data_IF_957473673067
#
_entry.id   IF_957473673067
#
_cell.length_a   1.000
_cell.length_b   1.000
_cell.length_c   1.000
_cell.angle_alpha   90.00
_cell.angle_beta   90.00
_cell.angle_gamma   90.00
#
_symmetry.space_group_name_H-M   'P 1'
#
loop_
_entity.id
_entity.type
_entity.pdbx_description
1 polymer ?
#
# COMPACT_ATOMS: atom_id res chain seq x y z
N UNK A 1 -40.79 -24.40 -98.99
CA UNK A 1 -39.69 -24.50 -99.53
C UNK A 1 -38.54 -25.39 -99.29
N UNK A 2 -37.79 -26.47 -99.48
CA UNK A 2 -36.78 -26.74 -99.15
C UNK A 2 -36.63 -27.32 -97.91
N UNK A 3 -35.58 -27.93 -97.34
CA UNK A 3 -35.55 -29.27 -96.93
C UNK A 3 -34.74 -30.02 -95.94
N UNK A 4 -35.05 -31.48 -96.23
CA UNK A 4 -34.49 -32.27 -95.11
C UNK A 4 -33.17 -32.18 -95.06
N UNK A 5 -32.03 -32.20 -93.88
CA UNK A 5 -31.11 -33.67 -93.47
C UNK A 5 -30.25 -33.54 -91.98
N UNK A 6 -30.79 -34.44 -91.55
CA UNK A 6 -29.89 -34.84 -90.50
C UNK A 6 -28.39 -35.37 -91.07
N UNK A 7 -27.60 -35.94 -89.73
CA UNK A 7 -26.95 -35.82 -88.17
C UNK A 7 -25.36 -35.44 -88.13
N UNK A 8 -25.26 -36.11 -86.76
CA UNK A 8 -23.83 -36.65 -86.07
C UNK A 8 -22.86 -36.03 -86.84
N UNK A 9 -22.09 -35.57 -85.87
CA UNK A 9 -20.71 -35.81 -85.82
C UNK A 9 -19.99 -35.21 -83.68
N UNK A 10 -20.43 -36.51 -83.20
CA UNK A 10 -18.88 -36.04 -82.04
C UNK A 10 -17.61 -36.35 -82.40
N UNK A 11 -17.20 -34.92 -82.04
CA UNK A 11 -15.26 -35.24 -82.25
C UNK A 11 -15.05 -33.97 -81.51
N UNK A 12 -14.45 -34.67 -80.52
CA UNK A 12 -13.01 -33.76 -79.84
C UNK A 12 -12.80 -32.36 -79.91
N UNK A 13 -12.83 -31.83 -78.64
CA UNK A 13 -12.26 -30.67 -77.87
C UNK A 13 -11.42 -30.81 -76.83
N UNK A 14 -10.81 -31.97 -76.52
CA UNK A 14 -9.78 -32.03 -75.23
C UNK A 14 -8.79 -30.64 -75.85
N UNK A 15 -8.89 -30.00 -74.68
CA UNK A 15 -7.95 -28.55 -74.51
C UNK A 15 -7.55 -28.09 -73.36
N UNK A 16 -6.56 -29.34 -72.84
CA UNK A 16 -5.72 -28.61 -71.79
C UNK A 16 -6.06 -28.27 -70.62
N UNK A 17 -6.19 -28.78 -69.38
CA UNK A 17 -6.14 -28.49 -68.04
C UNK A 17 -4.85 -27.64 -67.96
N UNK A 18 -5.54 -26.89 -67.61
CA UNK A 18 -3.99 -25.57 -67.08
C UNK A 18 -3.57 -26.37 -66.35
N UNK A 19 -2.24 -26.52 -66.11
CA UNK A 19 -1.40 -27.05 -65.22
C UNK A 19 -1.22 -25.79 -63.96
N UNK A 20 -1.82 -26.34 -62.67
CA UNK A 20 -1.61 -25.40 -61.48
C UNK A 20 -0.03 -25.64 -61.48
N UNK A 21 0.97 -24.61 -61.85
CA UNK A 21 2.09 -24.79 -61.94
C UNK A 21 2.22 -24.65 -59.83
N UNK A 22 2.33 -25.66 -58.85
CA UNK A 22 2.34 -25.64 -57.68
C UNK A 22 3.69 -24.57 -57.72
N UNK A 23 4.48 -23.71 -56.96
CA UNK A 23 5.61 -23.30 -56.69
C UNK A 23 6.27 -24.19 -55.78
N UNK A 24 6.06 -25.20 -54.88
CA UNK A 24 6.73 -25.90 -54.30
C UNK A 24 7.09 -26.84 -55.11
N UNK A 25 8.66 -27.11 -55.05
CA UNK A 25 9.82 -27.83 -56.15
C UNK A 25 9.59 -28.87 -55.44
N UNK A 26 9.00 -29.57 -54.03
CA UNK A 26 8.97 -30.72 -53.29
C UNK A 26 7.53 -31.45 -54.13
N UNK A 27 6.47 -30.81 -54.63
CA UNK A 27 5.57 -31.61 -55.26
C UNK A 27 5.57 -30.82 -56.41
N UNK A 28 6.52 -30.83 -57.16
CA UNK A 28 6.45 -30.20 -58.83
C UNK A 28 7.56 -31.81 -58.91
N UNK A 29 6.86 -32.70 -59.71
CA UNK A 29 7.97 -33.86 -60.88
C UNK A 29 9.55 -33.09 -61.28
N UNK A 30 10.02 -34.46 -61.82
CA UNK A 30 11.72 -34.00 -62.00
C UNK A 30 11.68 -32.75 -62.90
N UNK A 31 10.76 -32.97 -64.03
CA UNK A 31 11.07 -31.77 -64.65
C UNK A 31 10.63 -30.28 -63.87
N UNK A 32 10.12 -29.93 -63.44
CA UNK A 32 9.77 -28.92 -61.93
C UNK A 32 11.10 -28.57 -61.01
N UNK A 33 11.42 -29.53 -60.90
CA UNK A 33 12.76 -29.81 -59.97
C UNK A 33 14.32 -28.67 -60.46
N UNK A 34 13.86 -28.84 -61.86
CA UNK A 34 15.08 -28.78 -62.90
C UNK A 34 14.85 -27.25 -63.30
N UNK A 35 13.74 -27.17 -63.04
CA UNK A 35 13.24 -25.61 -63.30
C UNK A 35 13.41 -24.52 -62.40
N UNK A 36 13.22 -24.84 -61.29
CA UNK A 36 12.97 -24.17 -59.81
C UNK A 36 14.95 -24.25 -59.41
N UNK A 37 15.38 -25.45 -59.97
CA UNK A 37 16.73 -25.52 -59.69
C UNK A 37 17.60 -23.78 -60.68
N UNK A 38 17.08 -23.79 -61.73
CA UNK A 38 17.39 -22.83 -62.80
C UNK A 38 17.17 -21.32 -62.50
N UNK A 39 15.71 -21.45 -61.40
CA UNK A 39 15.33 -20.23 -61.37
C UNK A 39 15.61 -20.15 -59.80
N UNK A 40 16.28 -19.73 -59.17
CA UNK A 40 16.99 -19.20 -58.04
C UNK A 40 15.47 -19.77 -57.04
N UNK A 41 14.58 -20.38 -56.91
CA UNK A 41 13.76 -20.85 -55.68
C UNK A 41 14.13 -21.49 -54.86
N UNK A 42 15.22 -22.52 -55.02
CA UNK A 42 15.61 -22.55 -53.46
C UNK A 42 16.53 -21.71 -52.30
N UNK A 43 16.83 -20.72 -52.86
CA UNK A 43 17.69 -20.01 -53.09
C UNK A 43 16.96 -18.98 -51.52
N UNK A 44 15.70 -18.55 -52.32
CA UNK A 44 14.87 -17.69 -51.82
C UNK A 44 13.96 -18.29 -50.39
N UNK A 45 14.29 -19.84 -50.55
CA UNK A 45 13.31 -20.27 -49.68
C UNK A 45 14.83 -20.22 -48.45
N UNK A 46 16.03 -21.11 -48.27
CA UNK A 46 16.73 -20.40 -47.64
C UNK A 46 16.70 -18.69 -46.97
N UNK A 47 16.68 -18.15 -47.57
CA UNK A 47 16.98 -16.44 -47.76
C UNK A 47 15.70 -16.12 -46.44
N UNK A 48 14.81 -16.63 -47.21
CA UNK A 48 13.01 -16.52 -45.95
C UNK A 48 13.12 -17.40 -45.24
N UNK A 49 13.72 -18.26 -44.52
CA UNK A 49 14.41 -19.23 -43.54
C UNK A 49 15.11 -18.16 -42.81
N UNK A 50 16.31 -17.97 -43.23
CA UNK A 50 17.24 -17.42 -42.79
C UNK A 50 16.97 -15.94 -41.61
N UNK A 51 16.04 -15.23 -42.53
CA UNK A 51 15.57 -13.96 -42.28
C UNK A 51 14.17 -14.17 -41.45
N UNK A 52 13.42 -15.22 -41.43
CA UNK A 52 12.76 -15.25 -40.37
C UNK A 52 13.31 -15.98 -38.74
N UNK A 53 14.54 -16.75 -39.05
CA UNK A 53 15.00 -16.98 -37.59
C UNK A 53 16.05 -15.86 -37.11
N UNK A 54 16.29 -14.80 -37.89
CA UNK A 54 16.82 -13.50 -37.73
C UNK A 54 15.51 -12.78 -36.46
N UNK A 55 14.63 -12.77 -37.43
CA UNK A 55 13.08 -11.83 -37.11
C UNK A 55 12.75 -12.45 -35.57
N UNK A 56 12.90 -13.50 -35.49
CA UNK A 56 12.61 -14.89 -34.35
C UNK A 56 13.86 -14.65 -33.06
N UNK A 57 14.72 -14.57 -33.52
CA UNK A 57 16.03 -14.04 -32.58
C UNK A 57 16.01 -13.43 -32.11
N UNK A 58 15.68 -12.04 -32.37
CA UNK A 58 15.66 -10.93 -32.10
C UNK A 58 14.60 -10.62 -31.35
N UNK A 59 13.37 -10.95 -31.58
CA UNK A 59 12.23 -10.95 -30.70
C UNK A 59 12.02 -11.66 -29.55
N UNK A 60 13.10 -12.72 -29.62
CA UNK A 60 13.51 -13.52 -27.99
C UNK A 60 14.43 -12.44 -27.05
N UNK A 61 15.21 -11.98 -28.28
CA UNK A 61 16.21 -11.13 -27.12
C UNK A 61 15.28 -9.26 -26.58
N UNK A 62 14.45 -9.52 -27.32
CA UNK A 62 14.04 -8.36 -26.60
C UNK A 62 12.88 -9.03 -25.54
N UNK A 63 12.14 -10.03 -26.06
CA UNK A 63 11.50 -10.30 -25.07
C UNK A 63 12.29 -10.25 -23.52
N UNK A 64 13.33 -11.62 -23.68
CA UNK A 64 14.16 -11.52 -22.30
C UNK A 64 14.88 -10.32 -21.84
N UNK A 65 15.19 -9.69 -22.49
CA UNK A 65 15.50 -8.01 -22.13
C UNK A 65 14.13 -7.13 -21.49
N UNK A 66 12.85 -7.67 -22.10
CA UNK A 66 11.75 -6.91 -21.06
C UNK A 66 11.45 -8.13 -19.90
N UNK A 67 11.60 -8.91 -19.91
CA UNK A 67 11.26 -9.98 -18.59
C UNK A 67 12.30 -9.69 -18.12
N UNK A 68 13.39 -9.37 -18.09
CA UNK A 68 15.07 -8.51 -17.25
C UNK A 68 14.03 -7.73 -16.25
N UNK A 69 13.82 -6.67 -17.17
CA UNK A 69 13.66 -5.07 -16.74
C UNK A 69 12.19 -5.41 -16.04
N UNK A 70 11.00 -5.95 -16.14
CA UNK A 70 9.94 -6.16 -15.15
C UNK A 70 10.09 -7.69 -14.38
N UNK A 71 10.99 -8.12 -14.31
CA UNK A 71 11.52 -8.36 -12.91
C UNK A 71 12.73 -7.55 -11.62
N UNK A 72 13.11 -6.77 -12.29
CA UNK A 72 13.63 -6.01 -11.57
C UNK A 72 13.21 -4.69 -11.13
N UNK A 73 11.86 -4.24 -11.89
CA UNK A 73 11.25 -3.93 -11.49
C UNK A 73 9.76 -3.82 -10.51
N UNK A 74 9.56 -5.35 -10.74
CA UNK A 74 8.50 -5.64 -9.16
C UNK A 74 9.54 -6.58 -8.38
N UNK A 75 10.61 -6.60 -8.07
CA UNK A 75 11.94 -6.61 -6.98
C UNK A 75 11.87 -5.07 -6.15
N UNK A 76 12.37 -4.01 -7.64
CA UNK A 76 11.98 -2.52 -6.48
C UNK A 76 10.51 -2.35 -6.40
N UNK A 77 9.60 -2.53 -6.35
CA UNK A 77 8.38 -2.92 -5.55
C UNK A 77 8.06 -3.14 -4.44
N UNK A 78 8.54 -4.48 -4.83
CA UNK A 78 8.07 -5.39 -3.67
C UNK A 78 9.08 -4.74 -2.14
N UNK A 79 10.14 -4.20 -2.64
CA UNK A 79 11.26 -3.62 -1.80
C UNK A 79 10.62 -2.54 -0.90
N UNK A 80 10.06 -1.43 -2.30
CA UNK A 80 9.43 -0.27 -1.67
C UNK A 80 8.10 -0.50 -0.61
N UNK A 81 7.00 -1.43 -0.98
CA UNK A 81 6.10 -2.09 -0.42
C UNK A 81 6.83 -3.10 0.83
N UNK A 82 7.47 -3.20 1.22
CA UNK A 82 7.99 -3.95 2.45
C UNK A 82 8.41 -2.69 3.47
N UNK A 83 9.22 -2.02 2.72
CA UNK A 83 9.59 -0.48 3.53
C UNK A 83 8.27 0.04 4.00
N UNK A 84 7.52 0.74 3.36
CA UNK A 84 5.71 1.16 3.63
C UNK A 84 5.44 0.08 4.55
N UNK A 85 5.13 -0.88 4.61
CA UNK A 85 4.72 -1.48 5.39
C UNK A 85 5.43 -1.60 6.96
N UNK A 86 6.28 -1.43 6.74
CA UNK A 86 7.32 -1.12 8.12
C UNK A 86 7.25 -0.18 8.53
N UNK A 87 7.25 0.98 7.81
CA UNK A 87 7.14 2.18 8.36
C UNK A 87 5.75 2.27 8.94
N UNK A 88 4.33 1.96 8.72
CA UNK A 88 3.35 1.77 8.90
C UNK A 88 2.90 1.14 10.34
N UNK A 89 3.78 0.29 10.03
CA UNK A 89 3.83 -0.42 11.80
C UNK A 89 4.32 0.25 12.94
N UNK A 90 5.96 0.72 12.28
CA UNK A 90 5.71 1.59 13.58
C UNK A 90 5.75 3.25 14.00
N UNK A 91 4.85 3.40 12.59
CA UNK A 91 3.77 4.84 13.29
C UNK A 91 2.48 4.43 13.70
N UNK A 92 2.42 3.24 13.63
CA UNK A 92 1.02 2.55 14.26
C UNK A 92 1.80 2.55 16.14
N UNK A 93 2.33 1.87 15.78
CA UNK A 93 3.16 1.75 17.25
C UNK A 93 3.52 3.12 18.26
N UNK A 94 3.95 4.28 17.57
CA UNK A 94 4.21 5.26 18.01
C UNK A 94 3.04 6.55 18.23
N UNK A 95 2.01 6.14 17.38
CA UNK A 95 0.71 6.25 17.52
C UNK A 95 -0.17 5.71 19.36
N UNK A 96 0.54 4.68 18.98
CA UNK A 96 -0.69 3.67 20.41
C UNK A 96 0.31 4.27 21.42
N UNK A 97 1.91 4.24 21.61
CA UNK A 97 2.48 5.04 22.13
C UNK A 97 1.99 6.58 23.20
N UNK A 98 1.50 7.39 21.75
CA UNK A 98 1.23 9.08 21.79
C UNK A 98 -0.16 8.65 22.77
N UNK A 99 -1.10 8.31 22.38
CA UNK A 99 -2.42 7.58 22.79
C UNK A 99 -2.16 6.83 24.31
N UNK A 100 -1.36 6.33 24.71
CA UNK A 100 -1.34 5.97 25.94
C UNK A 100 -0.63 7.30 27.12
N UNK A 101 0.21 7.66 26.63
CA UNK A 101 1.13 8.89 27.16
C UNK A 101 -0.30 10.35 27.12
N UNK A 102 -1.13 10.53 26.70
CA UNK A 102 -2.48 11.20 26.38
C UNK A 102 -3.25 10.73 27.82
N UNK A 103 -3.46 9.33 27.70
CA UNK A 103 -4.65 8.82 28.89
C UNK A 103 -3.70 8.90 29.96
N UNK A 104 -2.46 8.97 30.26
CA UNK A 104 -1.69 8.85 31.01
C UNK A 104 -2.11 10.29 31.64
N UNK A 105 -1.65 11.33 30.95
CA UNK A 105 -1.40 12.57 31.19
C UNK A 105 -3.04 13.08 31.74
N UNK A 106 -3.96 13.06 31.13
CA UNK A 106 -5.35 13.06 31.71
C UNK A 106 -5.83 12.64 32.75
N UNK A 107 -5.47 11.40 33.32
CA UNK A 107 -5.70 10.59 34.54
C UNK A 107 -4.87 11.50 35.47
N UNK A 108 -4.17 12.24 35.11
CA UNK A 108 -2.74 12.31 36.09
C UNK A 108 -3.90 14.15 36.37
N UNK A 109 -4.07 14.76 35.34
CA UNK A 109 -4.43 16.24 35.33
C UNK A 109 -6.55 15.82 36.40
N UNK A 110 -6.56 14.65 35.73
CA UNK A 110 -8.64 14.07 36.88
C UNK A 110 -7.74 14.17 38.48
N UNK A 111 -6.75 13.52 38.39
CA UNK A 111 -6.45 13.77 40.11
C UNK A 111 -6.18 14.96 40.46
N UNK A 112 -5.05 15.38 39.73
CA UNK A 112 -5.15 17.13 40.04
C UNK A 112 -6.15 18.12 40.63
N UNK A 113 -7.57 17.44 39.65
CA UNK A 113 -8.10 18.43 39.70
C UNK A 113 -9.09 18.13 41.37
N UNK A 114 -8.96 16.65 41.32
CA UNK A 114 -9.72 15.69 42.74
C UNK A 114 -8.93 16.47 44.07
N UNK A 115 -7.92 16.72 43.96
CA UNK A 115 -6.74 17.01 44.88
C UNK A 115 -6.91 18.59 44.94
N UNK A 116 -6.97 19.52 43.79
CA UNK A 116 -7.41 21.02 44.38
C UNK A 116 -8.54 20.90 45.02
N UNK A 117 -9.25 20.18 44.45
CA UNK A 117 -11.35 20.04 45.30
C UNK A 117 -11.08 19.75 46.75
N UNK A 118 -10.09 18.78 46.99
CA UNK A 118 -10.18 18.31 48.41
C UNK A 118 -9.68 19.43 49.43
N UNK A 119 -8.33 20.08 48.43
CA UNK A 119 -7.83 21.18 49.43
C UNK A 119 -8.78 22.33 49.87
N UNK A 120 -9.88 23.29 48.48
CA UNK A 120 -10.48 24.05 49.41
C UNK A 120 -11.30 23.74 49.86
N UNK A 121 -11.77 22.27 50.14
CA UNK A 121 -12.86 21.78 51.19
C UNK A 121 -12.13 22.06 52.31
N UNK A 122 -10.74 21.86 52.50
CA UNK A 122 -10.07 21.83 54.07
C UNK A 122 -9.76 23.32 54.16
N UNK A 123 -9.56 24.43 52.91
CA UNK A 123 -9.62 25.62 53.34
C UNK A 123 -10.71 26.43 54.20
N UNK A 124 -12.16 25.51 52.72
CA UNK A 124 -13.51 26.10 53.68
C UNK A 124 -13.50 25.82 55.19
N UNK A 125 -13.32 24.37 55.77
CA UNK A 125 -13.22 23.96 57.16
C UNK A 125 -12.50 24.88 58.12
N UNK A 126 -11.35 25.17 57.42
CA UNK A 126 -9.91 25.93 58.51
C UNK A 126 -11.17 27.13 59.01
N UNK A 127 -11.45 27.80 57.79
CA UNK A 127 -11.92 29.32 57.68
C UNK A 127 -13.35 29.37 58.56
N UNK A 128 -14.17 28.26 58.44
CA UNK A 128 -15.34 28.39 59.73
C UNK A 128 -14.84 27.82 60.89
N UNK A 129 -13.82 26.94 61.17
CA UNK A 129 -13.54 26.66 62.50
C UNK A 129 -12.62 28.25 63.38
N UNK A 130 -11.68 28.74 62.68
CA UNK A 130 -11.31 29.98 62.72
C UNK A 130 -12.64 30.92 62.66
N UNK A 131 -13.45 30.99 62.27
CA UNK A 131 -14.80 32.44 62.84
C UNK A 131 -15.79 31.32 64.00
N UNK A 132 -15.98 30.20 64.12
CA UNK A 132 -16.13 29.70 65.39
C UNK A 132 -15.37 29.66 66.38
N UNK A 133 -14.23 29.95 66.69
CA UNK A 133 -13.26 29.84 67.44
C UNK A 133 -13.37 31.84 67.51
N UNK A 134 -13.50 32.69 66.62
CA UNK A 134 -13.40 33.93 66.39
C UNK A 134 -15.01 34.43 67.75
N UNK A 135 -15.97 33.81 67.28
CA UNK A 135 -16.99 33.71 68.11
C UNK A 135 -17.33 33.22 69.30
N UNK A 136 -16.67 32.44 69.84
CA UNK A 136 -16.56 32.28 71.01
C UNK A 136 -16.42 32.57 71.92
N UNK A 137 -17.51 33.07 72.64
CA UNK A 137 -16.89 34.04 73.93
C UNK A 137 -17.08 33.70 75.25
N UNK A 138 -17.34 32.13 75.23
CA UNK A 138 -17.31 31.26 76.94
C UNK A 138 -16.09 30.08 77.38
N UNK A 139 -14.86 30.22 76.40
CA UNK A 139 -14.01 29.21 75.93
C UNK A 139 -13.16 30.00 76.80
N UNK A 140 -11.80 29.48 77.81
CA UNK A 140 -10.94 30.36 78.96
C UNK A 140 -10.03 30.49 77.36
N UNK A 141 -9.09 31.89 77.86
CA UNK A 141 -8.61 32.34 76.65
C UNK A 141 -6.55 31.48 76.65
N UNK A 142 -6.86 30.82 77.43
CA UNK A 142 -5.85 29.76 77.76
C UNK A 142 -6.15 28.67 76.74
N UNK A 143 -7.51 28.20 76.48
CA UNK A 143 -8.15 26.96 75.82
C UNK A 143 -7.84 27.69 74.41
N UNK A 144 -8.50 28.84 74.27
CA UNK A 144 -8.78 29.70 72.93
C UNK A 144 -7.40 30.01 72.30
N UNK A 145 -6.26 29.46 72.66
CA UNK A 145 -4.82 29.96 72.47
C UNK A 145 -4.24 28.70 71.96
N UNK A 146 -4.40 27.30 72.78
CA UNK A 146 -4.26 26.55 72.48
C UNK A 146 -4.91 26.22 70.69
N UNK A 147 -6.02 25.78 70.99
CA UNK A 147 -7.09 25.86 69.57
C UNK A 147 -6.55 26.62 68.19
N UNK A 148 -6.27 27.84 68.69
CA UNK A 148 -5.22 28.62 67.07
C UNK A 148 -3.92 28.43 67.09
N UNK A 149 -3.23 27.65 67.82
CA UNK A 149 -2.06 27.02 67.84
C UNK A 149 -1.91 25.53 66.97
N UNK A 150 -3.40 24.80 67.05
CA UNK A 150 -3.58 24.06 66.76
C UNK A 150 -4.08 24.70 65.26
N UNK A 151 -4.82 25.08 64.90
CA UNK A 151 -5.39 25.79 63.52
C UNK A 151 -4.26 26.36 62.69
N UNK A 152 -3.49 26.87 63.38
CA UNK A 152 -2.11 27.54 62.88
C UNK A 152 -1.38 26.36 62.16
N UNK A 153 -0.85 25.45 63.03
CA UNK A 153 -0.55 24.26 62.41
C UNK A 153 -1.28 23.55 61.53
N UNK A 154 -2.19 23.17 61.24
CA UNK A 154 -3.19 22.47 60.15
C UNK A 154 -2.81 23.49 58.76
N UNK A 155 -3.00 24.82 59.01
CA UNK A 155 -3.12 25.71 57.80
C UNK A 155 -1.70 25.55 57.22
N UNK A 156 -0.27 25.57 58.28
CA UNK A 156 0.74 25.14 57.72
C UNK A 156 0.89 23.90 57.12
N UNK A 157 0.64 22.66 57.37
CA UNK A 157 0.43 21.60 56.82
C UNK A 157 -0.21 22.13 55.28
N UNK A 158 -1.85 22.63 55.43
CA UNK A 158 -1.91 22.67 54.12
C UNK A 158 -1.59 23.21 52.96
N UNK A 159 -0.64 24.60 53.31
CA UNK A 159 0.56 25.58 52.69
C UNK A 159 1.01 24.29 51.86
N UNK A 160 2.31 22.90 52.97
CA UNK A 160 3.10 22.94 52.31
C UNK A 160 2.38 21.59 51.03
N UNK A 161 0.68 21.26 51.15
CA UNK A 161 0.37 20.36 50.23
C UNK A 161 0.27 21.01 49.36
N UNK A 162 -0.03 22.37 48.93
CA UNK A 162 -0.39 23.12 47.96
C UNK A 162 1.01 23.14 47.23
N UNK A 163 1.79 23.67 47.84
CA UNK A 163 3.33 23.87 47.19
C UNK A 163 3.84 22.37 46.61
N UNK A 164 3.41 21.13 47.59
CA UNK A 164 3.61 20.09 46.74
C UNK A 164 2.54 20.05 45.72
N UNK A 165 1.91 20.19 45.34
CA UNK A 165 0.73 19.90 44.02
C UNK A 165 1.50 21.14 43.14
N UNK A 166 1.57 22.10 43.57
CA UNK A 166 2.04 23.12 42.33
C UNK A 166 3.50 22.91 41.83
N UNK A 167 4.94 22.09 42.32
CA UNK A 167 5.57 21.79 42.12
C UNK A 167 5.80 20.47 41.37
N UNK A 168 4.69 19.70 41.29
CA UNK A 168 4.40 18.34 40.58
C UNK A 168 3.48 18.72 39.01
#
# INVERSE_FOLDING_TARGET
MRAHLLPLAVLLAVGVSGCTTSEDPAQGGFLSGVSNLSNGTYQNRIDERQKTLEDEQDKNLQQNRAAERLAAQSADVKAQREAAEAKYADFQKSLQASRNKLAAAQKANSKKKADVTALNRDIDSLEKKIKLLQQDTFTPDADKQKRLDDLRKEREALEREVDLLVRR
#
